data_IF_392837347365
#
_entry.id   IF_392837347365
#
_cell.length_a   1.000
_cell.length_b   1.000
_cell.length_c   1.000
_cell.angle_alpha   90.00
_cell.angle_beta   90.00
_cell.angle_gamma   90.00
#
_symmetry.space_group_name_H-M   'P 1'
#
loop_
_entity.id
_entity.type
_entity.pdbx_description
1 polymer ?
#
# COMPACT_ATOMS: atom_id res chain seq x y z
N UNK A 1 -3.98 -11.24 -2.08
CA UNK A 1 -4.56 -11.76 -3.47
C UNK A 1 -3.70 -11.60 -4.52
N UNK A 2 -2.91 -12.61 -5.63
CA UNK A 2 -2.81 -12.33 -6.78
C UNK A 2 -3.27 -11.41 -7.53
N UNK A 3 -1.77 -11.17 -8.64
CA UNK A 3 -2.32 -10.13 -9.76
C UNK A 3 -3.67 -10.38 -10.06
N UNK A 4 -4.37 -11.48 -10.88
CA UNK A 4 -5.63 -12.02 -11.45
C UNK A 4 -6.73 -11.91 -10.19
N UNK A 5 -6.67 -12.53 -9.02
CA UNK A 5 -7.73 -11.56 -8.17
C UNK A 5 -8.07 -10.13 -8.07
N UNK A 6 -6.84 -9.57 -8.03
CA UNK A 6 -6.58 -7.99 -8.09
C UNK A 6 -7.70 -7.60 -9.14
N UNK A 7 -7.35 -7.67 -10.55
CA UNK A 7 -7.80 -7.61 -11.37
C UNK A 7 -9.29 -7.85 -11.80
N UNK A 8 -9.67 -8.91 -11.02
CA UNK A 8 -11.10 -9.29 -11.02
C UNK A 8 -11.87 -7.98 -9.75
N UNK A 9 -11.12 -7.93 -8.76
CA UNK A 9 -11.66 -7.28 -7.43
C UNK A 9 -11.77 -6.21 -8.35
N UNK A 10 -11.08 -5.26 -9.35
CA UNK A 10 -11.24 -3.99 -9.87
C UNK A 10 -12.04 -4.36 -11.26
N UNK A 11 -12.45 -4.62 -11.73
CA UNK A 11 -13.66 -5.38 -12.44
C UNK A 11 -14.77 -5.12 -11.57
N UNK A 12 -15.38 -5.86 -11.08
CA UNK A 12 -16.44 -5.88 -9.81
C UNK A 12 -16.62 -4.62 -8.99
N UNK A 13 -15.58 -4.15 -8.71
CA UNK A 13 -15.82 -2.65 -7.98
C UNK A 13 -16.39 -1.79 -9.37
N UNK A 14 -16.12 -1.97 -10.33
CA UNK A 14 -16.09 -0.69 -11.56
C UNK A 14 -17.53 -1.02 -11.93
N UNK A 15 -18.18 -2.04 -11.45
CA UNK A 15 -19.73 -1.67 -11.76
C UNK A 15 -20.57 -0.91 -11.40
N UNK A 16 -20.91 0.23 -12.16
CA UNK A 16 -21.66 1.33 -11.88
C UNK A 16 -20.37 2.75 -11.53
N UNK A 17 -21.56 3.93 -11.53
CA UNK A 17 -20.80 5.04 -10.97
C UNK A 17 -20.71 5.43 -9.55
N UNK A 18 -19.44 5.15 -8.84
CA UNK A 18 -19.20 4.83 -7.19
C UNK A 18 -17.67 4.78 -7.30
N UNK A 19 -17.69 5.15 -5.54
CA UNK A 19 -16.06 6.05 -5.20
C UNK A 19 -15.09 4.41 -5.14
N UNK A 20 -15.86 3.15 -5.19
CA UNK A 20 -15.14 2.14 -4.64
C UNK A 20 -14.24 1.55 -5.54
N UNK A 21 -13.63 1.99 -7.09
CA UNK A 21 -12.96 2.04 -7.58
C UNK A 21 -11.24 2.48 -6.82
N UNK A 22 -11.76 3.44 -6.19
CA UNK A 22 -10.91 4.71 -5.94
C UNK A 22 -10.28 4.56 -4.65
N UNK A 23 -11.09 3.68 -3.95
CA UNK A 23 -10.39 3.29 -2.34
C UNK A 23 -10.23 2.25 -2.69
N UNK A 24 -10.29 1.63 -3.20
CA UNK A 24 -8.89 0.15 -3.71
C UNK A 24 -7.78 0.37 -3.76
N UNK A 25 -8.08 1.40 -5.21
CA UNK A 25 -6.62 1.55 -5.85
C UNK A 25 -5.83 2.12 -5.01
N UNK A 26 -6.23 3.22 -3.76
CA UNK A 26 -5.41 3.42 -2.61
C UNK A 26 -4.81 2.91 -2.05
N UNK A 27 -5.64 1.64 -1.55
CA UNK A 27 -5.34 0.54 -0.35
C UNK A 27 -4.46 -0.13 -1.52
N UNK A 28 -4.59 -0.65 -2.27
CA UNK A 28 -3.73 -1.78 -3.37
C UNK A 28 -2.24 -0.57 -3.44
N UNK A 29 -1.94 0.81 -3.49
CA UNK A 29 -1.04 1.67 -3.94
C UNK A 29 -0.39 1.92 -2.31
N UNK A 30 -0.94 2.13 -1.55
CA UNK A 30 -0.51 2.25 -0.24
C UNK A 30 -0.25 1.82 1.33
N UNK A 31 -1.17 0.04 1.25
CA UNK A 31 -1.47 -0.02 2.48
C UNK A 31 -2.18 0.51 3.23
N UNK A 32 -2.95 1.40 3.18
CA UNK A 32 -3.64 2.08 3.79
C UNK A 32 -4.83 0.89 5.01
N UNK A 33 -5.23 1.48 5.88
CA UNK A 33 -6.46 0.35 6.01
C UNK A 33 -7.52 0.91 5.18
N UNK A 34 -8.47 0.31 5.45
CA UNK A 34 -9.91 0.64 4.82
C UNK A 34 -10.50 2.04 5.41
N UNK A 35 -10.47 1.92 6.17
CA UNK A 35 -11.22 3.09 7.09
C UNK A 35 -10.30 4.28 6.91
N UNK A 36 -9.00 4.34 6.70
CA UNK A 36 -8.08 5.38 6.35
C UNK A 36 -7.97 5.69 5.02
N UNK A 37 -8.53 4.84 4.02
CA UNK A 37 -8.82 5.72 2.53
C UNK A 37 -10.15 5.78 2.18
N UNK A 38 -11.04 5.16 3.20
CA UNK A 38 -12.60 5.43 2.68
C UNK A 38 -12.94 7.15 3.36
N UNK A 39 -12.47 7.35 4.12
CA UNK A 39 -12.20 8.63 4.75
C UNK A 39 -11.21 10.31 4.81
N UNK A 40 -11.23 9.41 3.37
CA UNK A 40 -9.82 10.40 2.87
C UNK A 40 -10.37 11.46 2.34
N UNK A 41 -9.49 12.64 3.07
CA UNK A 41 -10.12 14.14 2.47
C UNK A 41 -9.18 14.76 1.71
N UNK A 42 -9.19 16.27 1.14
CA UNK A 42 -8.60 17.17 0.07
C UNK A 42 -7.26 17.27 0.75
N UNK A 43 -7.20 17.50 2.04
CA UNK A 43 -5.79 17.85 2.89
C UNK A 43 -4.86 17.21 3.01
N UNK A 44 -5.36 16.22 2.71
CA UNK A 44 -4.02 14.67 3.34
C UNK A 44 -3.62 14.42 1.67
N UNK A 45 -4.03 14.88 0.50
CA UNK A 45 -3.43 14.66 -0.74
C UNK A 45 -2.49 15.93 -0.89
N UNK A 46 -1.28 15.53 -1.48
CA UNK A 46 -0.28 16.22 -1.79
C UNK A 46 0.73 16.14 -3.35
N UNK A 47 1.13 16.85 -3.82
CA UNK A 47 1.69 15.92 -4.98
C UNK A 47 2.33 14.84 -4.85
N UNK A 48 1.99 14.31 -5.38
CA UNK A 48 2.33 12.52 -5.36
C UNK A 48 2.47 11.58 -4.13
N UNK A 49 1.36 12.35 -3.04
CA UNK A 49 1.66 11.87 -1.74
C UNK A 49 0.55 11.98 -0.88
N UNK A 50 -0.32 10.73 -0.25
CA UNK A 50 -0.89 10.64 0.66
C UNK A 50 -0.12 10.89 2.19
N UNK A 51 -1.03 11.58 2.87
CA UNK A 51 -1.12 11.75 4.18
C UNK A 51 -1.68 11.18 4.86
N UNK A 52 -1.76 9.94 5.86
CA UNK A 52 -2.24 9.21 6.71
C UNK A 52 -2.53 10.10 8.19
N UNK A 53 -3.07 11.01 8.40
CA UNK A 53 -3.36 11.25 10.16
C UNK A 53 -4.17 10.44 10.90
N UNK A 54 -4.00 10.80 12.32
CA UNK A 54 -4.59 9.45 12.67
C UNK A 54 -5.49 10.14 13.91
N UNK A 55 -6.63 9.54 14.76
CA UNK A 55 -7.75 10.02 15.71
C UNK A 55 -7.09 9.42 17.05
N UNK A 56 -5.84 8.57 17.42
CA UNK A 56 -5.98 8.27 18.57
C UNK A 56 -4.46 7.57 18.83
N UNK A 57 -3.11 8.54 18.76
CA UNK A 57 -1.82 7.92 19.41
C UNK A 57 -1.03 7.50 18.39
N UNK A 58 -0.78 7.71 17.14
CA UNK A 58 0.40 6.94 16.35
C UNK A 58 0.62 8.58 15.77
N UNK A 59 2.14 7.85 14.96
CA UNK A 59 2.76 8.97 14.30
C UNK A 59 1.81 9.39 12.55
N UNK A 60 1.83 10.28 12.02
CA UNK A 60 1.45 10.47 10.75
C UNK A 60 2.35 9.75 10.01
N UNK A 61 1.60 9.43 8.67
CA UNK A 61 2.62 9.00 8.01
C UNK A 61 2.23 8.86 6.59
N UNK A 62 3.02 9.29 5.31
CA UNK A 62 3.10 10.32 4.34
C UNK A 62 3.64 8.90 3.53
N UNK A 63 2.68 8.20 2.13
CA UNK A 63 2.92 7.44 1.21
C UNK A 63 3.07 8.20 0.22
N UNK A 64 4.27 8.07 -0.94
CA UNK A 64 4.35 8.41 -2.32
C UNK A 64 3.24 7.11 -3.31
N UNK A 65 2.37 8.13 -3.97
CA UNK A 65 1.73 7.51 -4.85
C UNK A 65 2.12 7.98 -6.27
N UNK A 66 1.97 6.70 -7.48
CA UNK A 66 1.87 7.53 -8.69
C UNK A 66 1.13 8.92 -9.30
N UNK A 67 1.81 9.45 -10.71
CA UNK A 67 1.25 10.46 -10.69
C UNK A 67 -0.26 10.40 -11.47
N UNK A 68 -0.24 9.26 -12.28
CA UNK A 68 -1.78 8.79 -12.27
C UNK A 68 -2.97 8.78 -11.36
N UNK A 69 -2.62 8.10 -10.35
CA UNK A 69 -3.25 8.14 -9.32
C UNK A 69 -3.57 9.43 -8.76
N UNK A 70 -2.57 10.45 -8.16
CA UNK A 70 -2.85 11.56 -8.38
C UNK A 70 -3.57 12.06 -8.94
N UNK A 71 -3.18 12.03 -10.27
CA UNK A 71 -4.54 12.86 -11.07
C UNK A 71 -6.09 12.57 -10.82
N UNK A 72 -6.03 11.51 -11.11
CA UNK A 72 -7.72 10.43 -10.51
C UNK A 72 -8.12 10.91 -9.09
N UNK A 73 -7.11 11.40 -8.56
CA UNK A 73 -7.69 11.58 -6.89
C UNK A 73 -7.92 12.98 -6.91
N UNK A 74 -6.94 14.32 -7.46
CA UNK A 74 -7.73 15.76 -7.84
C UNK A 74 -8.67 16.32 -8.36
N UNK A 75 -9.41 15.31 -9.21
CA UNK A 75 -10.50 15.41 -10.07
C UNK A 75 -11.76 15.29 -9.20
N UNK A 76 -11.44 14.19 -8.09
CA UNK A 76 -12.64 14.34 -7.42
C UNK A 76 -13.43 15.28 -6.78
N UNK A 77 -14.36 15.70 -6.89
CA UNK A 77 -14.50 17.03 -6.31
C UNK A 77 -15.09 17.03 -4.55
N UNK A 78 -15.07 18.20 -3.53
CA UNK A 78 -15.66 18.10 -2.11
C UNK A 78 -13.99 17.93 -1.86
N UNK A 79 -14.62 17.92 0.06
CA UNK A 79 -13.48 17.51 0.79
C UNK A 79 -13.22 16.32 1.43
N UNK A 80 -14.41 15.91 1.63
CA UNK A 80 -14.43 14.32 2.02
C UNK A 80 -14.52 13.53 0.49
N UNK A 81 -13.45 12.81 -0.31
CA UNK A 81 -13.35 12.42 -1.53
C UNK A 81 -14.36 11.38 -1.90
N UNK A 82 -14.84 10.48 -0.48
CA UNK A 82 -15.33 9.43 -1.19
C UNK A 82 -16.60 9.16 0.28
N UNK A 83 -17.77 8.86 -0.65
CA UNK A 83 -18.77 8.53 0.25
C UNK A 83 -18.95 7.06 0.94
N UNK A 84 -19.33 6.76 1.87
CA UNK A 84 -19.43 5.17 2.48
C UNK A 84 -19.48 4.28 1.62
N UNK A 85 -18.65 3.20 1.45
CA UNK A 85 -18.47 2.39 0.69
C UNK A 85 -18.38 0.78 0.95
N UNK A 86 -17.93 0.61 2.24
CA UNK A 86 -17.72 -0.94 2.69
C UNK A 86 -18.53 -1.73 2.34
N UNK A 87 -19.78 -1.34 2.84
CA UNK A 87 -20.97 -2.61 1.62
C UNK A 87 -20.70 -2.72 0.41
N UNK A 88 -20.60 -1.85 -0.23
CA UNK A 88 -20.22 -2.19 -1.55
C UNK A 88 -18.58 -3.05 -1.85
N UNK A 89 -18.13 -2.76 -0.89
CA UNK A 89 -16.74 -3.72 -1.02
C UNK A 89 -17.19 -4.57 -0.69
N UNK A 90 -17.74 -5.49 0.26
CA UNK A 90 -18.21 -6.39 0.86
C UNK A 90 -18.73 -7.20 -0.70
N UNK A 91 -20.09 -6.57 -0.91
CA UNK A 91 -20.92 -6.74 -1.89
C UNK A 91 -20.01 -7.49 -3.68
N UNK A 92 -19.06 -6.71 -3.47
CA UNK A 92 -17.89 -6.99 -4.30
C UNK A 92 -17.33 -7.78 -4.42
N UNK A 93 -16.77 -8.32 -3.47
CA UNK A 93 -15.97 -9.36 -2.68
C UNK A 93 -16.55 -10.60 -3.37
N UNK A 94 -18.10 -10.90 -2.67
CA UNK A 94 -18.77 -11.56 -2.53
C UNK A 94 -19.27 -11.66 -3.90
N UNK A 95 -19.13 -11.17 -4.86
CA UNK A 95 -19.62 -11.46 -5.78
C UNK A 95 -17.90 -11.94 -7.11
N UNK A 96 -17.57 -12.61 -6.39
CA UNK A 96 -16.15 -13.34 -7.12
C UNK A 96 -15.85 -14.35 -6.55
N UNK A 97 -15.21 -15.37 -7.41
CA UNK A 97 -14.42 -16.13 -6.23
C UNK A 97 -13.44 -16.34 -5.13
N UNK A 98 -12.89 -15.18 -4.44
CA UNK A 98 -11.95 -14.49 -3.96
C UNK A 98 -12.54 -14.75 -2.31
N UNK A 99 -11.91 -15.74 -1.70
CA UNK A 99 -12.08 -16.46 -0.70
C UNK A 99 -11.45 -15.81 0.22
N UNK A 100 -12.13 -15.15 1.37
CA UNK A 100 -11.36 -14.11 2.80
C UNK A 100 -11.76 -15.03 3.68
N UNK A 101 -10.22 -15.25 4.49
CA UNK A 101 -10.24 -15.43 6.54
C UNK A 101 -11.74 -14.61 7.10
N UNK A 102 -12.72 -14.89 8.19
CA UNK A 102 -13.37 -14.56 8.39
C UNK A 102 -12.77 -12.59 9.34
N UNK A 103 -13.75 -12.09 9.03
CA UNK A 103 -12.42 -10.69 9.78
C UNK A 103 -11.82 -10.05 9.39
N UNK A 104 -10.99 -10.42 7.77
CA UNK A 104 -10.17 -9.67 7.49
C UNK A 104 -10.18 -9.03 6.24
N UNK A 105 -11.42 -8.28 5.59
CA UNK A 105 -12.17 -7.21 4.62
C UNK A 105 -11.57 -6.28 4.66
N UNK A 106 -11.55 -5.57 5.93
CA UNK A 106 -10.77 -4.34 5.95
C UNK A 106 -9.68 -4.35 6.07
N UNK A 107 -8.57 -5.70 5.81
CA UNK A 107 -7.00 -5.31 5.99
C UNK A 107 -7.19 -6.60 4.75
N UNK A 108 -7.65 -6.90 3.87
CA UNK A 108 -7.43 -7.48 3.00
C UNK A 108 -6.24 -7.30 2.08
N UNK A 109 -6.91 -5.31 1.26
CA UNK A 109 -6.07 -4.76 0.33
C UNK A 109 -4.98 -4.48 0.84
N UNK A 110 -4.70 -3.88 2.20
CA UNK A 110 -3.30 -3.50 3.31
C UNK A 110 -2.23 -4.87 3.00
N UNK A 111 -3.32 -6.09 3.32
CA UNK A 111 -2.28 -7.73 3.09
C UNK A 111 -1.50 -7.80 1.59
N UNK A 112 -2.21 -7.88 1.30
CA UNK A 112 -2.06 -7.78 -0.40
C UNK A 112 -1.08 -6.91 -0.75
N UNK A 113 -0.92 -5.77 -0.75
CA UNK A 113 0.02 -4.78 -0.74
C UNK A 113 1.26 -5.10 -0.53
N UNK A 114 1.24 -5.36 0.80
CA UNK A 114 2.29 -5.79 2.26
C UNK A 114 3.14 -7.23 1.36
N UNK A 115 2.10 -8.00 1.03
CA UNK A 115 2.82 -9.36 0.34
C UNK A 115 3.27 -8.76 -0.58
N UNK A 116 3.21 -8.27 -1.63
CA UNK A 116 3.15 -8.02 -3.31
C UNK A 116 4.86 -7.12 -3.14
N UNK A 117 4.89 -6.24 -2.30
CA UNK A 117 5.79 -5.32 -1.73
C UNK A 117 6.98 -6.24 -1.38
N UNK A 118 6.87 -6.86 -0.65
CA UNK A 118 8.09 -8.02 -0.15
C UNK A 118 8.80 -9.02 -1.31
N UNK A 119 7.14 -9.67 -1.75
CA UNK A 119 7.66 -9.98 -3.17
C UNK A 119 8.53 -9.76 -4.02
N UNK A 120 8.25 -8.57 -4.36
CA UNK A 120 8.97 -7.84 -5.32
C UNK A 120 10.29 -6.62 -4.79
N UNK A 121 10.99 -7.60 -3.60
CA UNK A 121 12.06 -7.24 -3.18
C UNK A 121 12.40 -6.05 -1.77
N UNK A 122 11.14 -5.38 -1.65
CA UNK A 122 11.02 -4.06 -1.26
C UNK A 122 11.78 -4.25 0.75
N UNK A 123 11.88 -3.30 0.59
CA UNK A 123 13.01 -3.34 2.19
C UNK A 123 12.03 -3.61 3.50
N UNK A 124 12.29 -4.15 4.63
CA UNK A 124 11.19 -4.74 5.33
C UNK A 124 11.29 -3.41 6.55
N UNK A 125 12.14 -2.36 6.42
CA UNK A 125 11.99 -1.27 7.07
C UNK A 125 11.36 -0.15 7.11
N UNK A 126 11.08 -0.28 5.45
CA UNK A 126 10.62 0.79 4.42
C UNK A 126 9.01 0.03 4.89
N UNK A 127 8.99 -0.79 4.74
CA UNK A 127 7.33 -1.02 4.28
C UNK A 127 6.46 -1.38 6.01
N UNK A 128 7.41 -1.38 7.14
CA UNK A 128 7.02 -1.13 8.18
C UNK A 128 6.81 0.45 8.40
N UNK A 129 7.12 1.67 8.22
CA UNK A 129 7.19 3.17 8.10
C UNK A 129 5.91 3.39 6.91
N UNK A 130 5.63 2.47 5.71
CA UNK A 130 4.53 2.70 4.85
C UNK A 130 3.05 2.58 5.73
N UNK A 131 3.21 1.36 6.16
CA UNK A 131 2.10 0.22 7.08
C UNK A 131 1.70 1.32 8.04
N UNK A 132 2.56 2.37 8.73
CA UNK A 132 2.61 2.67 10.73
C UNK A 132 2.83 1.86 11.33
N UNK A 133 3.38 0.42 11.56
CA UNK A 133 3.66 -0.64 12.43
C UNK A 133 4.53 0.20 13.75
N UNK A 134 4.27 0.53 14.55
CA UNK A 134 5.14 0.93 16.08
C UNK A 134 5.75 -0.33 16.33
N UNK A 135 5.89 -1.81 16.06
CA UNK A 135 6.53 -2.45 16.32
C UNK A 135 7.08 -3.54 15.06
N UNK A 136 8.17 -3.83 14.97
CA UNK A 136 8.73 -4.18 13.51
C UNK A 136 8.20 -5.73 13.52
N UNK A 137 7.54 -6.39 14.77
CA UNK A 137 6.93 -7.87 14.53
C UNK A 137 6.28 -7.93 14.13
N UNK A 138 5.35 -6.59 13.54
CA UNK A 138 4.08 -6.42 13.04
C UNK A 138 4.20 -6.50 11.57
N UNK A 139 5.26 -6.10 10.87
CA UNK A 139 5.46 -6.54 9.73
C UNK A 139 6.68 -7.62 9.45
N UNK A 140 7.12 -8.50 10.42
CA UNK A 140 7.79 -9.30 10.07
C UNK A 140 7.18 -10.68 9.77
N UNK A 141 6.00 -10.68 9.94
CA UNK A 141 4.93 -11.39 9.14
C UNK A 141 5.08 -11.75 7.70
N UNK A 142 5.82 -10.58 7.10
CA UNK A 142 5.69 -10.53 5.58
C UNK A 142 7.15 -10.99 5.16
N UNK A 143 8.08 -11.18 6.29
CA UNK A 143 9.33 -11.31 5.75
C UNK A 143 9.94 -12.83 4.68
N UNK A 144 8.77 -13.49 5.01
CA UNK A 144 9.21 -15.11 4.30
C UNK A 144 8.84 -15.19 3.13
N UNK A 145 8.34 -13.41 2.69
CA UNK A 145 7.92 -13.40 1.04
C UNK A 145 9.38 -12.56 0.54
N UNK A 146 10.15 -12.67 1.62
CA UNK A 146 11.17 -11.07 0.67
C UNK A 146 11.70 -12.23 -0.29
N UNK A 147 12.51 -12.35 -1.56
CA UNK A 147 13.78 -13.10 -1.98
C UNK A 147 14.72 -13.50 -1.52
N UNK A 148 15.49 -13.97 -1.64
CA UNK A 148 16.62 -14.72 -0.88
C UNK A 148 17.76 -13.99 -1.65
N UNK A 149 18.49 -13.64 -1.39
CA UNK A 149 19.26 -12.51 -1.74
C UNK A 149 21.10 -12.77 -1.18
N UNK A 150 21.25 -14.14 -0.23
CA UNK A 150 22.08 -14.33 0.62
C UNK A 150 23.45 -14.02 -0.16
N UNK A 151 24.12 -14.08 -1.56
CA UNK A 151 24.81 -13.84 -2.50
C UNK A 151 25.49 -12.39 -2.73
N UNK A 152 24.47 -11.29 -2.15
CA UNK A 152 24.74 -10.11 -2.08
C UNK A 152 25.39 -9.66 -0.90
N UNK A 153 25.51 -10.38 0.00
CA UNK A 153 26.38 -10.26 1.23
C UNK A 153 28.11 -9.97 0.32
N UNK A 154 28.80 -10.90 -0.71
CA UNK A 154 29.91 -10.84 -1.19
C UNK A 154 30.03 -9.67 -2.09
N UNK A 155 29.02 -8.65 -2.32
CA UNK A 155 28.73 -7.90 -3.07
C UNK A 155 29.12 -6.30 -1.90
N UNK A 156 28.28 -6.47 -1.20
CA UNK A 156 27.90 -5.31 -0.80
C UNK A 156 28.77 -5.14 0.99
N UNK A 157 29.91 -6.31 0.95
CA UNK A 157 30.90 -6.56 2.05
C UNK A 157 31.84 -4.82 2.45
N UNK A 158 32.17 -4.43 3.39
CA UNK A 158 33.57 -3.53 3.15
C UNK A 158 34.40 -3.86 2.59
N UNK A 159 34.76 -4.68 2.09
CA UNK A 159 36.33 -5.37 1.23
C UNK A 159 35.86 -5.07 -0.41
N UNK A 160 34.10 -5.80 -0.89
CA UNK A 160 34.06 -5.17 -1.80
C UNK A 160 33.55 -3.85 -2.18
N UNK A 161 33.22 -2.83 -1.81
CA UNK A 161 33.16 -1.51 -1.52
C UNK A 161 34.12 -0.41 -1.53
N UNK A 162 35.30 -0.96 -0.75
CA UNK A 162 36.53 0.00 -0.49
C UNK A 162 36.87 0.87 -1.51
N UNK A 163 36.84 0.62 -3.27
CA UNK A 163 37.04 1.24 -4.12
C UNK A 163 36.03 2.13 -5.15
N UNK A 164 34.75 2.26 -4.25
CA UNK A 164 33.72 2.84 -4.61
C UNK A 164 33.70 4.30 -3.19
N UNK A 165 34.14 4.13 -2.01
CA UNK A 165 33.87 5.06 -1.39
C UNK A 165 32.74 4.57 -0.44
N UNK A 166 32.98 5.41 0.54
CA UNK A 166 31.53 5.58 1.52
C UNK A 166 30.66 5.49 1.59
N UNK A 167 29.91 6.05 -0.20
CA UNK A 167 28.71 6.48 -0.20
C UNK A 167 28.04 5.25 -0.17
N UNK A 168 26.94 5.34 0.69
CA UNK A 168 25.91 4.77 1.42
C UNK A 168 24.87 4.65 0.30
N UNK A 169 24.39 3.34 0.30
CA UNK A 169 23.32 3.47 -0.92
C UNK A 169 22.06 4.47 -0.48
N UNK A 170 21.94 5.08 -0.71
CA UNK A 170 21.09 6.02 -0.04
C UNK A 170 20.03 7.16 -1.54
N UNK A 171 20.02 6.44 -2.82
CA UNK A 171 18.40 6.54 -3.32
C UNK A 171 18.22 5.51 -4.41
N UNK A 172 16.82 4.75 -4.17
CA UNK A 172 16.76 4.54 -5.21
C UNK A 172 15.11 5.46 -5.83
N UNK A 173 16.18 5.95 -6.86
CA UNK A 173 14.95 7.39 -7.84
C UNK A 173 14.05 6.46 -8.43
N UNK A 174 12.61 6.60 -7.74
CA UNK A 174 12.13 5.88 -8.49
C UNK A 174 11.04 6.97 -9.96
N UNK A 175 11.19 6.46 -10.82
CA UNK A 175 10.51 7.17 -12.07
C UNK A 175 9.01 7.58 -12.09
#
# INVERSE_FOLDING_TARGET
MTHEQIETLLAACSLGRNDLPMVVKVCLSTGARWNEAEKLTRSQISPHKITFVRTKGKKNRSVPISKALHDELVKIKGDQLFSECYFRFMAAINSTDIKLPKGQLTHVLRHTFAAHFMMSGGNILVLQRILGHSDIQMTMRYAHLAPEHLETAVLFNPLATMNTGDKVAAQVDLP
#
